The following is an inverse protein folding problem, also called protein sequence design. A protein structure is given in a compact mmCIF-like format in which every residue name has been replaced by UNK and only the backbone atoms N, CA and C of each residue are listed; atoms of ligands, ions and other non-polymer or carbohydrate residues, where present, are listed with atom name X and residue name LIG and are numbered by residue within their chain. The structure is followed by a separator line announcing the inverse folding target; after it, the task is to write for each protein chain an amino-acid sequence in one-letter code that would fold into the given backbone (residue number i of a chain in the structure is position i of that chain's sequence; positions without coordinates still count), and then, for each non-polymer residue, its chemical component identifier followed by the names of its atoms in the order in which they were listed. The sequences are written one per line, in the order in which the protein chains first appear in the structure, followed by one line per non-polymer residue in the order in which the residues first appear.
data_IF_675722788087
#
_entry.id   IF_675722788087
#
_cell.length_a   1.000
_cell.length_b   1.000
_cell.length_c   1.000
_cell.angle_alpha   90.00
_cell.angle_beta   90.00
_cell.angle_gamma   90.00
#
_symmetry.space_group_name_H-M   'P 1'
#
loop_
_entity.id
_entity.type
_entity.pdbx_description
1 polymer ?
#
# COMPACT_ATOMS: atom_id res chain seq x y z
N UNK A 1 -7.78 28.09 -8.04
CA UNK A 1 -6.33 27.19 -8.64
C UNK A 1 -6.81 25.96 -7.46
N UNK A 2 -6.39 24.84 -8.30
CA UNK A 2 -6.46 23.50 -8.29
C UNK A 2 -5.61 22.98 -6.77
N UNK A 3 -5.89 22.21 -5.79
CA UNK A 3 -5.68 21.41 -5.03
C UNK A 3 -4.19 21.18 -5.16
N UNK A 4 -3.44 21.20 -4.32
CA UNK A 4 -1.80 20.88 -4.60
C UNK A 4 -2.09 18.93 -4.47
N UNK A 5 -1.41 18.38 -5.14
CA UNK A 5 -1.19 17.03 -5.09
C UNK A 5 -1.00 16.66 -3.77
N UNK A 6 -0.17 17.03 -2.85
CA UNK A 6 0.16 16.93 -1.90
C UNK A 6 -1.21 17.08 -0.67
N UNK A 7 -2.04 18.18 -1.30
CA UNK A 7 -3.36 18.22 -0.32
C UNK A 7 -4.10 16.94 -0.63
N UNK A 8 -4.52 17.05 -1.92
CA UNK A 8 -5.64 16.15 -2.37
C UNK A 8 -4.83 14.46 -2.11
N UNK A 9 -3.85 14.20 -1.32
CA UNK A 9 -3.47 12.63 -1.11
C UNK A 9 -3.63 12.75 0.24
N UNK A 10 -3.42 13.64 1.24
CA UNK A 10 -3.67 14.09 2.83
C UNK A 10 -5.21 14.04 2.82
N UNK A 11 -6.26 14.45 1.55
CA UNK A 11 -7.63 14.24 2.03
C UNK A 11 -8.13 12.95 1.47
N UNK A 12 -7.22 12.10 0.70
CA UNK A 12 -7.43 10.90 0.33
C UNK A 12 -7.61 9.99 1.49
N UNK A 13 -5.93 10.05 1.98
CA UNK A 13 -5.97 9.36 3.74
C UNK A 13 -7.13 9.37 4.46
N UNK A 14 -7.82 10.73 4.39
CA UNK A 14 -8.84 11.13 5.92
C UNK A 14 -10.02 10.34 5.36
N UNK A 15 -10.47 10.21 4.00
CA UNK A 15 -11.63 9.87 3.47
C UNK A 15 -11.41 8.18 3.40
N UNK A 16 -10.55 7.62 4.03
CA UNK A 16 -10.41 6.22 4.29
C UNK A 16 -10.78 5.51 5.59
N UNK A 17 -12.07 5.08 5.45
CA UNK A 17 -12.52 4.21 6.27
C UNK A 17 -11.86 3.48 7.87
N UNK A 18 -12.14 3.75 8.73
CA UNK A 18 -11.40 3.52 9.68
C UNK A 18 -11.41 2.02 10.17
N UNK A 19 -12.56 1.03 9.71
CA UNK A 19 -12.84 -0.39 9.71
C UNK A 19 -11.81 -0.49 8.72
N UNK A 20 -11.00 -0.05 8.17
CA UNK A 20 -10.05 -0.44 7.21
C UNK A 20 -8.57 -0.70 7.67
N UNK A 21 -8.55 0.48 9.17
CA UNK A 21 -7.16 0.42 9.59
C UNK A 21 -7.09 -0.02 10.92
N UNK A 22 -8.08 -1.42 11.40
CA UNK A 22 -8.21 -1.66 12.50
C UNK A 22 -7.25 -2.56 12.86
N UNK A 23 -6.22 -2.80 12.12
CA UNK A 23 -4.53 -3.87 12.41
C UNK A 23 -4.61 -5.09 11.88
N UNK A 24 -6.12 -5.84 11.38
CA UNK A 24 -6.48 -7.16 10.65
C UNK A 24 -5.61 -7.00 9.42
N UNK A 25 -4.53 -6.41 9.33
CA UNK A 25 -3.51 -6.57 7.91
C UNK A 25 -3.27 -7.65 7.21
N UNK A 26 -3.91 -8.03 5.76
CA UNK A 26 -3.41 -9.19 4.95
C UNK A 26 -2.35 -8.53 4.15
N UNK A 27 -1.23 -8.88 4.26
CA UNK A 27 -0.09 -8.63 3.45
C UNK A 27 -0.19 -9.33 2.43
N UNK A 28 0.37 -8.64 0.90
CA UNK A 28 0.01 -8.81 -0.09
C UNK A 28 -1.30 -8.34 -0.91
N UNK A 29 -2.15 -7.64 0.00
CA UNK A 29 -3.50 -7.25 -0.61
C UNK A 29 -3.70 -5.74 -0.51
N UNK A 30 -4.29 -5.06 -0.67
CA UNK A 30 -4.57 -3.09 -0.98
C UNK A 30 -5.87 -3.60 0.69
N UNK A 31 -5.53 -2.89 1.29
CA UNK A 31 -6.95 -2.80 2.23
C UNK A 31 -7.60 -1.88 2.09
N UNK A 32 -7.63 -0.96 0.88
CA UNK A 32 -8.43 -0.35 0.58
C UNK A 32 -7.89 0.41 -0.81
N UNK A 33 -8.71 0.60 -1.84
CA UNK A 33 -8.62 0.97 -3.48
C UNK A 33 -9.81 1.75 -3.65
N UNK A 34 -9.52 2.72 -4.40
CA UNK A 34 -10.60 3.38 -5.14
C UNK A 34 -9.95 3.70 -6.52
N UNK A 35 -10.57 5.08 -7.42
CA UNK A 35 -10.50 5.47 -8.39
C UNK A 35 -8.92 6.32 -8.64
N UNK A 36 -8.51 6.95 -7.95
CA UNK A 36 -6.99 7.43 -7.54
C UNK A 36 -5.80 6.71 -6.86
N UNK A 37 -5.68 6.14 -6.05
CA UNK A 37 -4.83 5.59 -4.80
C UNK A 37 -5.32 4.08 -4.81
N UNK A 38 -4.38 3.61 -3.99
CA UNK A 38 -5.12 2.36 -3.23
C UNK A 38 -3.70 2.23 -2.40
N UNK A 39 -4.02 1.75 -1.03
CA UNK A 39 -3.50 1.52 0.41
C UNK A 39 -3.29 -0.07 0.41
N UNK A 40 -1.87 -0.45 0.73
CA UNK A 40 -1.02 -1.36 0.01
C UNK A 40 -0.32 -1.83 1.21
N UNK A 41 -0.62 -3.10 2.01
CA UNK A 41 0.25 -3.87 2.88
C UNK A 41 1.28 -4.26 1.85
N UNK A 42 2.51 -3.76 1.93
CA UNK A 42 4.03 -4.35 0.84
C UNK A 42 4.78 -5.54 2.09
N UNK A 43 4.77 -5.74 3.10
CA UNK A 43 5.15 -6.79 3.97
C UNK A 43 5.34 -6.45 5.25
N UNK A 44 5.86 -6.90 6.05
CA UNK A 44 6.94 -7.23 7.25
C UNK A 44 7.86 -6.45 7.28
N UNK A 45 8.70 -5.75 8.33
CA UNK A 45 9.55 -5.39 8.64
C UNK A 45 10.39 -6.58 9.03
N UNK A 46 11.92 -6.58 9.12
CA UNK A 46 12.83 -7.20 9.28
C UNK A 46 13.02 -7.64 11.04
N UNK A 47 12.87 -5.81 11.06
CA UNK A 47 13.13 -5.47 12.69
C UNK A 47 12.39 -5.76 13.56
N UNK A 48 12.99 -6.49 14.65
CA UNK A 48 12.28 -6.58 16.08
C UNK A 48 11.69 -4.98 16.71
N UNK A 49 10.40 -4.33 17.28
CA UNK A 49 9.50 -5.48 16.99
C UNK A 49 9.02 -5.06 15.02
N UNK A 50 8.26 -6.20 14.77
CA UNK A 50 7.80 -6.29 13.31
C UNK A 50 7.21 -5.29 13.29
N UNK A 51 6.67 -4.69 12.03
CA UNK A 51 6.08 -3.51 11.96
C UNK A 51 5.27 -3.76 9.94
N UNK A 52 4.24 -3.56 10.21
CA UNK A 52 3.44 -3.95 9.02
C UNK A 52 3.75 -2.06 7.94
N UNK A 53 4.42 -2.49 6.80
CA UNK A 53 4.86 -1.54 5.75
C UNK A 53 3.46 -0.89 5.18
N UNK A 54 2.85 -0.27 5.54
CA UNK A 54 1.77 0.39 4.73
C UNK A 54 2.08 1.46 3.74
N UNK A 55 1.29 1.24 2.87
CA UNK A 55 1.56 2.24 1.27
C UNK A 55 0.90 3.01 0.72
N UNK A 56 0.88 4.01 0.82
CA UNK A 56 -0.22 4.68 -0.44
C UNK A 56 0.13 4.66 -1.43
N UNK A 57 -0.07 4.32 -2.59
CA UNK A 57 -0.02 4.21 -4.14
C UNK A 57 -0.73 4.59 -4.83
N UNK A 58 -0.51 5.39 -5.86
CA UNK A 58 -1.40 5.92 -7.02
C UNK A 58 -1.88 4.72 -8.37
N UNK A 59 -2.91 4.82 -8.52
CA UNK A 59 -3.64 3.94 -9.20
C UNK A 59 -3.02 3.97 -10.71
N UNK A 60 -3.02 2.96 -11.46
CA UNK A 60 -3.00 2.80 -13.06
C UNK A 60 -4.53 3.31 -13.61
N UNK A 61 -4.62 4.07 -14.12
CA UNK A 61 -5.63 5.27 -14.76
C UNK A 61 -6.38 5.92 -13.51
N UNK A 62 -5.90 6.54 -12.57
CA UNK A 62 -6.06 7.59 -12.31
C UNK A 62 -6.71 9.13 -12.88
N UNK A 63 -7.75 9.54 -12.97
CA UNK A 63 -8.20 10.08 -13.56
C UNK A 63 -7.97 11.99 -13.44
N UNK A 64 -7.33 11.74 -12.53
CA UNK A 64 -6.29 13.39 -12.12
C UNK A 64 -4.57 13.04 -12.99
N UNK A 65 -5.23 13.98 -13.60
CA UNK A 65 -3.56 14.13 -15.04
C UNK A 65 -1.94 14.17 -14.06
N UNK A 66 -2.24 15.15 -13.07
CA UNK A 66 -1.17 15.53 -11.91
C UNK A 66 -0.93 14.68 -11.54
N UNK A 67 -1.96 13.80 -10.66
CA UNK A 67 -1.72 12.64 -9.73
C UNK A 67 -1.27 11.58 -10.59
N UNK A 68 -1.68 11.61 -11.46
CA UNK A 68 -0.97 10.10 -12.75
C UNK A 68 0.21 10.48 -13.20
N UNK A 69 1.20 11.54 -12.87
CA UNK A 69 1.93 11.40 -13.57
C UNK A 69 3.07 10.55 -12.40
N UNK A 70 2.33 10.05 -10.94
CA UNK A 70 3.25 9.49 -10.12
C UNK A 70 3.23 8.17 -10.23
N UNK A 71 2.32 7.28 -10.84
CA UNK A 71 1.95 6.14 -11.60
C UNK A 71 3.00 5.56 -11.38
N UNK A 72 3.43 4.09 -11.25
CA UNK A 72 2.68 3.31 -9.91
C UNK A 72 3.59 3.19 -8.91
N UNK A 73 3.75 4.95 -8.12
CA UNK A 73 4.62 4.92 -7.13
C UNK A 73 3.96 5.36 -6.13
N UNK A 74 4.62 4.74 -5.61
CA UNK A 74 4.47 4.65 -3.70
C UNK A 74 4.24 6.40 -3.25
N UNK A 75 3.68 7.55 -2.78
CA UNK A 75 3.67 8.69 -2.20
C UNK A 75 3.52 8.78 -0.90
N UNK A 76 3.06 7.95 -0.42
CA UNK A 76 3.19 7.73 1.34
C UNK A 76 3.29 6.77 2.09
N UNK A 77 3.94 6.27 3.03
CA UNK A 77 3.74 5.02 3.93
C UNK A 77 4.22 5.23 5.29
N UNK A 78 3.82 4.08 5.91
CA UNK A 78 4.46 4.24 7.19
C UNK A 78 4.25 2.79 8.11
N UNK A 79 4.74 2.48 9.20
CA UNK A 79 5.66 1.27 9.66
C UNK A 79 4.73 1.38 11.13
N UNK A 80 3.53 0.24 10.45
CA UNK A 80 2.29 -0.05 12.17
C UNK A 80 3.30 -0.92 12.52
N UNK A 81 3.73 -0.54 14.12
CA UNK A 81 3.41 -2.44 14.68
C UNK A 81 2.57 -3.00 14.70
N UNK A 82 3.30 -3.99 14.88
CA UNK A 82 1.98 -5.43 14.99
C UNK A 82 1.91 -6.16 16.49
N UNK A 83 2.88 -5.83 16.98
CA UNK A 83 2.57 -5.89 18.82
C UNK A 83 1.47 -5.05 19.78
N UNK A 84 1.72 -3.66 19.27
CA UNK A 84 0.71 -2.55 19.55
C UNK A 84 0.07 -1.78 18.55
N UNK A 85 -1.11 -2.69 18.24
CA UNK A 85 -1.78 -1.68 16.80
C UNK A 85 -2.02 -0.33 16.72
N UNK A 86 -2.05 0.38 15.69
CA UNK A 86 -2.06 1.39 15.79
C UNK A 86 -3.29 1.90 15.73
N UNK A 87 -4.02 3.09 16.58
CA UNK A 87 -5.66 3.36 16.30
C UNK A 87 -5.51 3.95 14.21
N UNK A 88 -6.94 4.04 14.18
CA UNK A 88 -6.57 4.58 12.73
C UNK A 88 -6.08 6.04 12.55
N UNK A 89 -6.25 6.67 13.66
CA UNK A 89 -6.28 7.87 13.47
C UNK A 89 -4.63 8.03 13.51
N UNK A 90 -3.52 7.48 14.22
CA UNK A 90 -2.60 7.47 14.37
C UNK A 90 -2.01 7.04 13.04
N UNK A 91 -2.31 6.13 12.49
CA UNK A 91 -2.30 5.94 10.97
C UNK A 91 -1.99 6.72 9.90
N UNK A 92 -3.35 7.11 9.82
CA UNK A 92 -4.06 8.34 9.01
C UNK A 92 -2.78 9.62 9.69
N UNK A 93 -2.55 9.79 10.63
CA UNK A 93 -1.73 11.12 10.82
C UNK A 93 -0.22 10.46 10.62
N UNK A 94 0.23 9.55 10.49
CA UNK A 94 1.56 9.07 10.38
C UNK A 94 1.82 8.70 8.64
N UNK A 95 0.61 8.15 7.47
CA UNK A 95 0.97 8.37 6.22
C UNK A 95 0.84 9.84 5.80
N UNK A 96 -0.18 10.94 6.95
CA UNK A 96 -0.38 12.23 5.98
C UNK A 96 0.94 12.52 6.42
N UNK A 97 1.87 12.79 7.50
CA UNK A 97 3.28 13.23 7.79
C UNK A 97 4.44 12.83 6.55
N UNK A 98 4.04 11.37 6.07
CA UNK A 98 5.07 10.93 4.91
C UNK A 98 4.58 11.51 3.45
N UNK A 99 3.51 12.33 3.34
CA UNK A 99 2.93 12.52 1.99
C UNK A 99 4.29 13.70 1.48
N UNK A 100 4.75 13.31 0.84
CA UNK A 100 5.49 14.28 -0.29
C UNK A 100 5.01 15.21 -1.27
N UNK A 101 4.08 14.32 -1.66
CA UNK A 101 3.54 14.77 -2.98
C UNK A 101 4.45 14.29 -4.39
N UNK A 102 5.23 13.81 -3.95
CA UNK A 102 6.40 13.68 -4.94
C UNK A 102 6.33 11.71 -5.16
N UNK A 103 7.67 11.15 -5.90
CA UNK A 103 7.16 9.34 -5.83
C UNK A 103 8.59 9.54 -4.48
N UNK A 104 8.43 8.54 -3.37
CA UNK A 104 9.12 8.15 -2.48
C UNK A 104 9.36 6.61 -2.26
N UNK A 105 10.55 6.62 -2.24
CA UNK A 105 11.35 4.86 -1.47
C UNK A 105 11.23 4.45 0.12
N UNK A 106 10.39 3.66 0.02
CA UNK A 106 9.71 2.81 0.97
C UNK A 106 10.68 1.98 1.64
N UNK A 107 11.39 2.16 2.88
CA UNK A 107 12.14 1.10 3.42
C UNK A 107 12.11 -0.34 2.98
N UNK A 108 13.00 -0.91 2.75
CA UNK A 108 13.18 -2.53 2.36
C UNK A 108 12.18 -3.60 2.83
N UNK A 109 11.29 -3.72 2.86
CA UNK A 109 10.60 -4.97 3.42
C UNK A 109 11.42 -6.69 3.35
N UNK A 110 11.60 -7.42 4.24
CA UNK A 110 11.98 -8.86 3.76
C UNK A 110 10.54 -9.46 4.21
N UNK A 111 10.63 -9.78 2.63
CA UNK A 111 9.96 -10.86 2.23
C UNK A 111 10.29 -11.75 2.66
N UNK A 112 10.66 -12.77 3.80
CA UNK A 112 10.89 -13.97 3.78
C UNK A 112 9.47 -14.89 3.50
N UNK A 113 9.41 -14.50 2.64
CA UNK A 113 8.31 -15.49 2.85
C UNK A 113 9.02 -17.43 1.73
N UNK A 114 9.22 -18.13 3.03
CA UNK A 114 9.42 -18.80 2.81
C UNK A 114 9.30 -19.49 1.32
N UNK A 115 9.58 -19.92 -0.03
CA UNK A 115 8.81 -20.78 -0.69
C UNK A 115 8.50 -22.06 -1.41
N UNK A 116 8.22 -22.87 -0.43
CA UNK A 116 7.94 -24.07 0.58
C UNK A 116 6.39 -24.31 0.42
N UNK A 117 5.84 -23.51 -0.26
CA UNK A 117 4.14 -23.79 -0.28
C UNK A 117 3.76 -23.43 -2.07
N UNK A 118 3.75 -23.72 -2.96
CA UNK A 118 3.60 -23.79 -4.71
C UNK A 118 4.25 -24.04 -5.27
N UNK A 119 3.97 -25.39 -5.29
CA UNK A 119 4.54 -26.54 -6.38
C UNK A 119 3.28 -27.50 -6.84
N UNK A 120 2.29 -27.12 -6.75
CA UNK A 120 1.53 -28.24 -7.15
C UNK A 120 0.00 -27.34 -7.38
N UNK A 121 -0.33 -26.97 -9.03
CA UNK A 121 -1.16 -26.97 -9.56
C UNK A 121 -0.90 -26.04 -10.70
N UNK A 122 0.24 -26.27 -11.65
CA UNK A 122 0.29 -25.91 -13.26
C UNK A 122 0.98 -26.71 -14.39
N UNK A 123 0.16 -28.33 -14.05
CA UNK A 123 0.69 -29.20 -15.23
C UNK A 123 -0.99 -29.76 -15.95
N UNK A 124 -1.62 -28.68 -16.95
CA UNK A 124 -2.07 -30.01 -18.16
C UNK A 124 -3.03 -29.02 -19.13
N UNK A 125 -2.71 -28.85 -20.11
CA UNK A 125 -3.14 -28.46 -20.84
C UNK A 125 -2.59 -27.55 -21.99
N UNK A 126 -1.70 -27.61 -23.07
CA UNK A 126 -1.61 -27.31 -24.50
C UNK A 126 -0.58 -28.01 -25.34
N UNK A 127 -1.82 -28.61 -26.10
CA UNK A 127 -1.66 -29.74 -27.27
C UNK A 127 -2.45 -29.39 -28.80
N UNK A 128 -1.75 -28.40 -29.11
CA UNK A 128 -1.19 -28.28 -30.23
C UNK A 128 -1.84 -28.75 -31.55
N UNK A 129 -3.20 -27.94 -32.01
CA UNK A 129 -3.15 -27.77 -33.59
C UNK A 129 -2.87 -27.81 -34.46
N UNK A 130 -1.92 -29.08 -35.35
CA UNK A 130 -1.80 -28.79 -36.90
C UNK A 130 -2.79 -29.18 -37.52
#
# INVERSE_FOLDING_TARGET
MGKSVKVQIQDWIDEVRDDKLDGAYVVGRPLYTDRYCRLDVQGLTSDEPQQFNLQVQVNNGCPNTTMAKLKPWTVAFCLAPMDEPWTPAQIKEALKATVTGYKVTPPKVSNKVDPEDTKDSMKKGKGKKK
#
